data_IF_092083054593
#
_entry.id   IF_092083054593
#
_cell.length_a   1.000
_cell.length_b   1.000
_cell.length_c   1.000
_cell.angle_alpha   90.00
_cell.angle_beta   90.00
_cell.angle_gamma   90.00
#
_symmetry.space_group_name_H-M   'P 1'
#
loop_
_entity.id
_entity.type
_entity.pdbx_description
1 polymer ?
#
# COMPACT_ATOMS: atom_id res chain seq x y z
N UNK A 1 -7.04 -7.96 10.18
CA UNK A 1 -7.34 -7.13 8.90
C UNK A 1 -7.28 -8.70 8.31
N UNK A 2 -8.45 -8.71 7.24
CA UNK A 2 -8.49 -10.23 6.24
C UNK A 2 -7.97 -10.20 4.76
N UNK A 3 -7.38 -10.71 4.00
CA UNK A 3 -6.81 -10.56 2.57
C UNK A 3 -7.92 -9.95 1.89
N UNK A 4 -9.73 -10.17 1.75
CA UNK A 4 -10.81 -9.86 1.20
C UNK A 4 -9.95 -8.22 1.26
N UNK A 5 -10.19 -7.57 3.02
CA UNK A 5 -10.15 -6.10 2.75
C UNK A 5 -8.37 -5.70 2.66
N UNK A 6 -7.85 -6.32 2.03
CA UNK A 6 -6.86 -5.74 1.82
C UNK A 6 -6.59 -5.93 0.20
N UNK A 7 -7.45 -6.63 -0.50
CA UNK A 7 -7.61 -6.64 -1.88
C UNK A 7 -8.69 -5.61 -2.35
N UNK A 8 -9.25 -4.87 -1.98
CA UNK A 8 -10.10 -3.73 -1.69
C UNK A 8 -9.74 -2.29 -1.62
N UNK A 9 -8.55 -2.28 -0.87
CA UNK A 9 -8.15 -1.32 -0.15
C UNK A 9 -6.55 -0.80 -1.33
N UNK A 10 -7.02 0.36 -1.27
CA UNK A 10 -5.75 1.56 -2.54
C UNK A 10 -5.30 2.79 -1.54
N UNK A 11 -4.27 2.76 -1.57
CA UNK A 11 -3.94 4.71 -1.47
C UNK A 11 -4.47 5.59 -1.70
N UNK A 12 -5.09 6.48 -0.73
CA UNK A 12 -6.10 7.51 -0.93
C UNK A 12 -5.34 8.93 -1.20
N UNK A 13 -4.12 8.84 -1.27
CA UNK A 13 -3.33 9.62 -0.93
C UNK A 13 -3.43 10.76 -2.55
N UNK A 14 -3.58 11.93 -2.76
CA UNK A 14 -4.08 12.65 -3.89
C UNK A 14 -2.92 12.96 -4.30
N UNK A 15 -3.44 12.09 -5.79
CA UNK A 15 -2.28 12.42 -6.59
C UNK A 15 -1.78 10.79 -7.24
N UNK A 16 -2.03 10.28 -6.21
CA UNK A 16 -1.17 8.82 -6.58
C UNK A 16 -2.32 8.08 -7.17
N UNK A 17 -1.45 7.47 -8.78
CA UNK A 17 -1.97 7.04 -10.13
C UNK A 17 -1.79 5.20 -9.58
N UNK A 18 -0.83 4.84 -9.00
CA UNK A 18 -0.33 3.40 -8.80
C UNK A 18 -0.48 3.39 -7.61
N UNK A 19 -1.84 2.89 -6.50
CA UNK A 19 -1.99 2.65 -5.30
C UNK A 19 -2.50 1.75 -4.72
N UNK A 20 -2.40 0.74 -5.74
CA UNK A 20 -2.79 -0.52 -5.64
C UNK A 20 -1.43 -1.59 -6.32
N UNK A 21 -1.35 -2.84 -5.61
CA UNK A 21 -1.54 -3.49 -4.50
C UNK A 21 -0.86 -2.76 -3.66
N UNK A 22 -1.47 -2.48 -2.15
CA UNK A 22 -0.52 -1.72 -0.66
C UNK A 22 -0.17 -2.41 -0.56
N UNK A 23 1.71 -2.71 -0.33
CA UNK A 23 2.86 -3.90 -0.15
C UNK A 23 2.33 -4.34 1.89
N UNK A 24 2.55 -5.42 1.85
CA UNK A 24 1.70 -5.70 3.03
C UNK A 24 3.63 -6.10 3.89
N UNK A 25 3.65 -5.08 5.49
CA UNK A 25 4.96 -5.78 5.69
C UNK A 25 4.01 -6.30 7.52
N UNK A 26 4.06 -7.74 7.48
CA UNK A 26 3.72 -8.21 8.48
C UNK A 26 4.27 -8.76 9.79
N UNK A 27 3.62 -8.44 11.00
CA UNK A 27 4.46 -8.30 12.36
C UNK A 27 3.82 -9.51 12.86
N UNK A 28 2.46 -10.06 12.99
CA UNK A 28 1.89 -10.30 13.52
C UNK A 28 0.41 -10.86 12.29
N UNK A 29 0.69 -12.03 12.68
CA UNK A 29 -0.51 -13.01 11.67
C UNK A 29 -1.06 -13.91 12.56
N UNK A 30 -2.73 -13.86 12.42
CA UNK A 30 -3.35 -14.90 12.98
C UNK A 30 -4.46 -15.64 12.43
N UNK A 31 -4.65 -16.96 11.86
CA UNK A 31 -5.38 -17.42 11.66
C UNK A 31 -7.39 -17.33 12.57
N UNK A 32 -8.22 -17.23 11.85
CA UNK A 32 -9.36 -17.52 12.25
C UNK A 32 -10.32 -17.94 11.48
N UNK A 33 -10.39 -18.96 12.21
CA UNK A 33 -11.96 -19.73 11.05
C UNK A 33 -12.75 -19.39 11.01
N UNK A 34 -13.32 -19.93 9.71
CA UNK A 34 -15.10 -18.66 8.90
C UNK A 34 -15.37 -20.11 8.63
N UNK A 35 -16.74 -19.85 8.88
CA UNK A 35 -17.77 -21.07 7.36
C UNK A 35 -17.72 -20.87 6.21
N UNK A 36 -17.42 -22.20 5.34
CA UNK A 36 -17.31 -21.74 4.29
C UNK A 36 -18.31 -21.31 3.20
N UNK A 37 -18.62 -20.46 2.45
CA UNK A 37 -20.03 -20.33 1.74
C UNK A 37 -19.21 -20.03 -0.21
N UNK A 38 -19.21 -21.36 -0.46
CA UNK A 38 -19.32 -21.09 -2.04
C UNK A 38 -19.72 -20.22 -2.67
N UNK A 39 -21.13 -19.48 -2.47
CA UNK A 39 -21.46 -18.96 -3.49
C UNK A 39 -21.20 -17.64 -3.25
N UNK A 40 -20.21 -17.10 -1.94
CA UNK A 40 -20.12 -15.71 -1.87
C UNK A 40 -18.72 -16.28 -2.23
N UNK A 41 -17.68 -17.02 -2.29
CA UNK A 41 -16.45 -17.10 -2.56
C UNK A 41 -16.46 -16.52 -4.47
N UNK A 42 -17.32 -17.37 -5.03
CA UNK A 42 -18.04 -17.29 -6.52
C UNK A 42 -17.95 -15.85 -6.72
N UNK A 43 -18.66 -15.51 -6.03
CA UNK A 43 -19.06 -13.82 -6.46
C UNK A 43 -17.97 -12.97 -6.34
N UNK A 44 -16.79 -13.43 -5.30
CA UNK A 44 -15.98 -12.41 -4.91
C UNK A 44 -14.73 -13.05 -6.00
N UNK A 45 -14.89 -14.17 -6.45
CA UNK A 45 -13.90 -14.36 -7.03
C UNK A 45 -13.88 -13.07 -8.42
N UNK A 46 -14.54 -12.57 -8.74
CA UNK A 46 -14.51 -11.81 -9.97
C UNK A 46 -14.26 -10.65 -9.76
N UNK A 47 -14.07 -10.26 -8.39
CA UNK A 47 -13.67 -8.92 -8.19
C UNK A 47 -12.55 -8.53 -7.43
N UNK A 48 -11.54 -10.00 -7.19
CA UNK A 48 -10.69 -10.27 -6.39
C UNK A 48 -9.27 -9.99 -7.47
N UNK A 49 -8.59 -9.02 -7.21
CA UNK A 49 -7.26 -8.78 -8.08
C UNK A 49 -6.34 -10.01 -7.52
N UNK A 50 -6.62 -11.59 -8.82
CA UNK A 50 -5.75 -12.60 -7.68
C UNK A 50 -4.16 -12.39 -7.71
N UNK A 51 -3.73 -12.15 -8.51
CA UNK A 51 -1.86 -11.62 -7.72
C UNK A 51 -1.81 -10.87 -6.88
N UNK A 52 -2.58 -9.91 -6.27
CA UNK A 52 -2.34 -9.00 -5.40
C UNK A 52 -2.84 -9.95 -4.24
N UNK A 53 -3.92 -10.91 -4.05
CA UNK A 53 -4.49 -12.20 -3.27
C UNK A 53 -3.16 -13.01 -2.95
N UNK A 54 -2.47 -13.51 -3.84
CA UNK A 54 -1.21 -14.69 -3.84
C UNK A 54 -0.26 -13.82 -3.53
N UNK A 55 0.40 -12.61 -3.71
CA UNK A 55 2.00 -12.24 -3.23
C UNK A 55 1.26 -11.58 -1.62
N UNK A 56 0.20 -11.03 -1.22
CA UNK A 56 -0.16 -11.11 0.01
C UNK A 56 -0.12 -12.18 0.90
N UNK A 57 -0.89 -13.25 0.36
CA UNK A 57 -1.05 -14.70 1.20
C UNK A 57 0.34 -15.32 1.60
N UNK A 58 1.50 -14.89 0.89
CA UNK A 58 2.72 -15.27 0.68
C UNK A 58 3.05 -14.69 2.09
N UNK A 59 3.36 -13.62 1.63
CA UNK A 59 3.66 -12.36 2.92
C UNK A 59 3.68 -12.91 3.92
N UNK A 60 2.27 -13.02 3.91
CA UNK A 60 1.20 -13.83 5.40
C UNK A 60 1.65 -15.02 5.47
N UNK A 61 2.83 -15.71 4.96
CA UNK A 61 3.00 -17.28 5.24
C UNK A 61 2.41 -18.12 5.09
N UNK A 62 1.69 -17.79 3.61
CA UNK A 62 0.35 -18.67 3.30
C UNK A 62 0.90 -18.87 1.55
N UNK A 63 1.20 -20.31 1.09
CA UNK A 63 1.92 -19.76 -0.01
C UNK A 63 1.38 -21.16 -0.90
N UNK A 64 0.23 -21.78 -0.89
CA UNK A 64 -0.51 -22.97 -1.46
C UNK A 64 -1.64 -22.50 -2.51
N UNK A 65 -1.93 -21.16 -2.90
CA UNK A 65 -2.38 -20.75 -3.78
C UNK A 65 -1.53 -20.79 -4.91
N UNK A 66 -2.27 -21.19 -6.22
CA UNK A 66 -1.37 -21.48 -7.25
C UNK A 66 -1.17 -20.02 -7.64
N UNK A 67 0.00 -19.68 -8.71
CA UNK A 67 0.15 -17.78 -9.48
C UNK A 67 -1.43 -17.87 -10.13
N UNK A 68 -1.69 -18.92 -11.22
CA UNK A 68 -2.91 -18.40 -11.88
C UNK A 68 -3.99 -19.04 -11.69
N UNK A 69 -5.41 -18.52 -11.42
CA UNK A 69 -6.69 -19.09 -11.67
C UNK A 69 -7.32 -19.02 -12.61
N UNK A 70 -8.32 -19.91 -12.67
CA UNK A 70 -9.57 -19.64 -13.40
C UNK A 70 -11.03 -19.79 -12.61
N UNK A 71 -11.70 -19.14 -13.40
CA UNK A 71 -13.27 -19.97 -12.41
C UNK A 71 -14.03 -21.11 -12.36
N UNK A 72 -13.22 -21.90 -13.56
CA UNK A 72 -13.69 -23.16 -13.24
C UNK A 72 -12.41 -23.98 -12.43
N UNK A 73 -11.42 -23.27 -11.70
CA UNK A 73 -11.27 -23.84 -10.11
C UNK A 73 -12.23 -23.69 -9.31
N UNK A 74 -12.98 -22.76 -9.32
CA UNK A 74 -13.81 -22.97 -8.28
C UNK A 74 -14.63 -24.31 -8.02
N UNK A 75 -14.95 -24.55 -8.97
CA UNK A 75 -15.81 -26.13 -8.87
C UNK A 75 -14.91 -27.15 -7.97
N UNK A 76 -13.57 -27.08 -7.91
CA UNK A 76 -13.02 -27.77 -6.96
C UNK A 76 -12.92 -27.59 -5.65
N UNK A 77 -13.70 -28.52 -4.47
CA UNK A 77 -13.40 -28.47 -3.19
C UNK A 77 -12.08 -27.81 -2.48
N UNK A 78 -11.12 -28.54 -3.10
CA UNK A 78 -9.82 -28.25 -2.54
C UNK A 78 -9.15 -26.76 -3.44
N UNK A 79 -9.44 -26.15 -4.22
CA UNK A 79 -9.01 -24.94 -4.37
C UNK A 79 -10.22 -24.04 -3.74
N UNK A 80 -11.05 -24.41 -3.49
CA UNK A 80 -12.23 -23.53 -2.90
C UNK A 80 -12.07 -23.43 -1.39
N UNK A 81 -11.15 -24.43 -0.58
CA UNK A 81 -11.13 -24.35 0.56
C UNK A 81 -9.80 -23.93 0.57
N UNK A 82 -8.47 -23.95 -0.10
CA UNK A 82 -7.28 -22.72 -0.36
C UNK A 82 -7.76 -21.18 -0.06
N UNK A 83 -8.50 -21.04 -1.18
CA UNK A 83 -8.63 -19.43 -1.58
C UNK A 83 -9.74 -19.18 -0.26
N UNK A 84 -10.73 -20.08 0.01
CA UNK A 84 -11.18 -19.22 1.56
C UNK A 84 -10.25 -19.39 2.65
N UNK A 85 -9.57 -20.30 3.01
CA UNK A 85 -8.66 -20.05 3.76
C UNK A 85 -7.50 -18.92 3.64
N UNK A 86 -7.24 -18.09 2.27
CA UNK A 86 -6.29 -16.95 2.19
C UNK A 86 -7.61 -15.87 2.20
N UNK A 87 -8.50 -16.35 1.92
CA UNK A 87 -9.49 -14.93 1.67
C UNK A 87 -9.73 -14.33 2.73
N UNK A 88 -10.53 -15.37 3.85
CA UNK A 88 -11.26 -14.63 4.93
C UNK A 88 -10.64 -15.64 6.13
N UNK A 89 -9.45 -16.30 6.24
CA UNK A 89 -8.92 -16.89 7.54
C UNK A 89 -7.66 -16.71 8.12
N UNK A 90 -7.16 -15.98 6.96
CA UNK A 90 -5.71 -15.16 7.44
C UNK A 90 -6.00 -13.77 7.78
N UNK A 91 -5.24 -13.72 9.15
CA UNK A 91 -5.96 -12.20 9.50
C UNK A 91 -4.39 -11.53 9.91
N UNK A 92 -4.27 -10.08 9.51
CA UNK A 92 -3.19 -9.53 9.91
C UNK A 92 -3.55 -9.05 11.23
N UNK A 93 -2.87 -9.25 12.08
CA UNK A 93 -3.49 -8.89 13.68
C UNK A 93 -2.34 -6.99 13.71
N UNK A 94 -0.76 -7.34 13.50
CA UNK A 94 -0.03 -6.23 13.65
C UNK A 94 0.95 -6.37 12.10
N UNK A 95 1.19 -4.93 12.00
CA UNK A 95 1.96 -4.41 10.67
C UNK A 95 1.20 -3.50 10.41
N UNK A 96 2.12 -3.23 9.22
CA UNK A 96 1.76 -2.20 7.80
C UNK A 96 1.11 -2.28 6.69
N UNK A 97 0.64 -1.37 6.09
CA UNK A 97 0.49 -1.30 4.81
C UNK A 97 0.93 -0.27 3.79
N UNK A 98 1.73 -0.55 2.75
CA UNK A 98 2.65 0.35 2.59
C UNK A 98 2.34 1.11 1.08
N UNK A 99 1.66 1.81 0.76
CA UNK A 99 2.26 2.76 -0.96
C UNK A 99 3.14 2.10 -1.56
N UNK A 100 2.57 1.38 -2.65
CA UNK A 100 3.70 1.22 -3.70
C UNK A 100 4.57 2.70 -4.17
N UNK A 101 3.45 3.30 -4.27
CA UNK A 101 4.17 4.69 -5.11
C UNK A 101 5.05 5.82 -4.33
N UNK A 102 4.08 6.06 -3.03
CA UNK A 102 4.76 7.42 -1.94
C UNK A 102 5.30 6.35 -0.57
N UNK A 103 5.27 5.35 -0.73
CA UNK A 103 6.15 4.49 0.48
C UNK A 103 5.36 5.00 2.31
N UNK A 104 4.41 5.52 2.01
CA UNK A 104 3.60 6.07 3.04
C UNK A 104 3.01 4.44 3.44
N UNK A 105 3.31 4.35 4.76
CA UNK A 105 2.74 3.54 5.56
C UNK A 105 1.71 3.63 6.50
N UNK A 106 1.08 2.94 6.35
CA UNK A 106 -0.18 3.32 6.99
C UNK A 106 -0.46 1.41 7.95
N UNK A 107 -0.56 1.66 9.27
CA UNK A 107 -0.25 1.03 10.59
C UNK A 107 -1.78 -0.09 10.75
N UNK A 108 -1.20 -1.28 10.57
CA UNK A 108 -2.34 -2.26 11.29
C UNK A 108 -2.13 -2.27 12.40
N UNK A 109 -2.94 -2.02 13.29
CA UNK A 109 -3.02 -2.44 14.54
C UNK A 109 -4.67 -3.40 15.26
N UNK A 110 -4.08 -4.16 15.89
CA UNK A 110 -5.39 -5.12 16.39
C UNK A 110 -6.16 -5.60 15.06
N UNK A 111 -5.76 -5.98 13.71
CA UNK A 111 -6.25 -6.21 12.84
C UNK A 111 -7.30 -4.90 11.70
N UNK A 112 -6.91 -3.62 12.63
CA UNK A 112 -7.80 -2.72 12.10
C UNK A 112 -6.29 -1.48 11.13
N UNK A 113 -6.88 -1.45 9.94
CA UNK A 113 -5.97 -0.26 9.20
C UNK A 113 -6.18 1.08 9.63
N UNK A 114 -5.57 1.39 10.00
CA UNK A 114 -5.53 2.64 9.72
C UNK A 114 -4.78 3.92 8.30
N UNK A 115 -6.01 4.37 7.81
CA UNK A 115 -6.15 4.30 6.30
C UNK A 115 -6.21 6.11 6.49
N UNK A 116 -5.88 7.17 7.77
CA UNK A 116 -6.32 8.41 7.32
C UNK A 116 -5.08 8.81 7.32
N UNK A 117 -5.54 9.95 6.53
CA UNK A 117 -4.49 11.10 6.13
C UNK A 117 -4.54 12.39 6.97
N UNK A 118 -3.01 13.12 6.96
CA UNK A 118 -2.96 14.37 7.54
C UNK A 118 -3.45 15.02 6.64
N UNK A 119 -3.96 16.57 7.13
CA UNK A 119 -4.10 17.29 6.03
C UNK A 119 -2.77 18.00 5.32
N UNK A 120 -1.64 17.49 5.75
CA UNK A 120 -0.34 18.22 4.81
C UNK A 120 -0.08 16.97 3.72
N UNK A 121 -0.68 16.00 3.99
CA UNK A 121 -0.52 14.52 3.31
C UNK A 121 -2.00 14.25 2.13
N UNK A 122 -2.92 15.30 2.05
CA UNK A 122 -3.99 15.63 1.09
C UNK A 122 -3.17 16.48 -0.57
N UNK A 123 -2.14 16.56 0.26
CA UNK A 123 -1.91 17.66 -1.17
C UNK A 123 -0.14 17.99 -1.22
N UNK A 124 0.87 16.23 -1.15
CA UNK A 124 1.90 16.19 -1.53
C UNK A 124 2.13 16.45 -3.23
N UNK A 125 2.11 16.97 -3.80
CA UNK A 125 2.32 17.77 -4.67
C UNK A 125 2.54 19.67 -5.16
N UNK A 126 3.39 19.89 -3.93
CA UNK A 126 4.18 20.83 -4.04
C UNK A 126 5.16 20.72 -2.85
N UNK A 127 6.62 20.50 -3.90
CA UNK A 127 7.86 20.45 -2.96
C UNK A 127 8.00 20.79 -1.60
N UNK A 128 8.46 19.92 -0.71
CA UNK A 128 9.01 20.00 0.63
C UNK A 128 10.08 18.80 1.01
N UNK A 129 10.97 18.57 0.32
CA UNK A 129 12.79 17.97 1.01
C UNK A 129 12.30 17.74 2.30
N UNK A 130 11.67 17.12 3.37
CA UNK A 130 11.90 17.22 4.58
C UNK A 130 13.26 16.17 5.06
N UNK A 131 14.28 16.47 4.92
CA UNK A 131 15.66 16.23 5.62
C UNK A 131 15.53 16.19 7.22
N UNK A 132 15.94 15.67 7.92
CA UNK A 132 15.35 15.31 9.11
C UNK A 132 17.15 15.75 9.95
N UNK A 133 17.05 16.73 10.69
CA UNK A 133 17.80 16.81 11.84
C UNK A 133 19.52 15.99 12.04
N UNK A 134 20.30 17.59 11.52
CA UNK A 134 21.75 17.20 11.89
C UNK A 134 22.38 18.64 12.08
N UNK A 135 22.80 18.83 13.28
CA UNK A 135 23.54 20.17 13.89
C UNK A 135 24.12 21.46 12.91
N UNK A 136 24.01 22.80 13.32
CA UNK A 136 24.11 24.10 12.68
C UNK A 136 26.08 23.85 11.93
N UNK A 137 26.17 23.80 10.87
CA UNK A 137 27.63 24.21 10.70
C UNK A 137 27.36 25.21 10.21
N UNK A 138 28.11 26.60 10.64
CA UNK A 138 27.99 27.70 9.77
C UNK A 138 29.05 27.48 9.09
N UNK A 139 28.72 27.92 7.82
CA UNK A 139 29.31 28.16 6.37
C UNK A 139 28.61 28.99 5.45
N UNK A 140 29.59 30.50 5.66
CA UNK A 140 29.80 31.93 4.67
C UNK A 140 28.86 31.69 3.22
N UNK A 141 28.07 31.91 2.95
CA UNK A 141 27.09 32.57 1.41
C UNK A 141 27.83 33.56 1.32
N UNK A 142 28.69 33.89 1.01
CA UNK A 142 29.02 35.05 -0.01
C UNK A 142 28.28 35.09 -0.95
N UNK A 143 27.41 36.50 -0.82
CA UNK A 143 26.43 37.19 -1.91
C UNK A 143 27.29 37.44 -2.94
N UNK A 144 27.41 37.40 -4.39
CA UNK A 144 27.57 37.64 -5.35
C UNK A 144 26.35 38.68 -5.66
N UNK A 145 26.85 40.16 -5.20
CA UNK A 145 25.54 40.73 -6.22
C UNK A 145 25.99 40.86 -7.71
N UNK A 146 25.10 40.85 -8.67
CA UNK A 146 25.72 41.21 -10.47
C UNK A 146 25.01 42.30 -10.69
N UNK A 147 26.05 43.38 -10.75
CA UNK A 147 25.55 44.84 -10.88
C UNK A 147 25.70 44.63 -12.82
N UNK A 148 24.64 45.28 -13.20
CA UNK A 148 24.68 45.53 -14.24
C UNK A 148 24.39 47.24 -14.52
N UNK A 149 25.39 47.96 -14.06
CA UNK A 149 25.33 49.53 -14.96
C UNK A 149 26.13 48.87 -16.39
N UNK A 150 25.52 49.26 -17.14
CA UNK A 150 26.71 49.46 -18.71
C UNK A 150 25.21 50.68 -19.02
N UNK A 151 26.58 51.65 -19.62
CA UNK A 151 26.48 53.11 -20.10
C UNK A 151 25.67 53.35 -21.49
N UNK A 152 25.36 54.34 -20.87
CA UNK A 152 24.44 55.29 -22.20
C UNK A 152 25.49 55.38 -23.80
N UNK A 153 24.52 55.75 -24.48
CA UNK A 153 24.71 56.31 -25.87
C UNK A 153 23.80 57.05 -26.47
N UNK A 154 23.35 58.16 -26.38
CA UNK A 154 22.92 59.22 -27.16
C UNK A 154 23.83 59.62 -28.38
N UNK A 155 23.29 59.72 -29.27
CA UNK A 155 23.66 60.30 -30.52
C UNK A 155 22.74 59.92 -31.99
#
# INVERSE_FOLDING_TARGET
MRLITHNMLSSNIKGVTNGFPLRIEAEKVVEKPVEIDPKFLKNMFVKIDWKALVDASRIMGYADLPDEANPSMLELDEFLQKFHHALLELHLEEGALVCPQTDRRFPVIKGIPNMLLHEDELFLQRGVSHGGGGTPKTQSRTFKYLDLNTSLSCA
#
